data_IF_490417349519
#
_entry.id   IF_490417349519
#
_cell.length_a   1.000
_cell.length_b   1.000
_cell.length_c   1.000
_cell.angle_alpha   90.00
_cell.angle_beta   90.00
_cell.angle_gamma   90.00
#
_symmetry.space_group_name_H-M   'P 1'
#
loop_
_entity.id
_entity.type
_entity.pdbx_description
1 polymer ?
#
# COMPACT_ATOMS: atom_id res chain seq x y z
N UNK A 1 6.65 7.95 -1.21
CA UNK A 1 7.50 6.88 -0.31
C UNK A 1 7.74 7.68 0.71
N UNK A 2 8.36 9.28 1.26
CA UNK A 2 8.66 9.38 2.88
C UNK A 2 7.26 9.49 3.56
N UNK A 3 6.46 9.63 3.13
CA UNK A 3 4.51 9.56 3.69
C UNK A 3 4.59 8.22 4.06
N UNK A 4 4.77 7.22 3.51
CA UNK A 4 4.48 5.71 3.56
C UNK A 4 5.33 5.55 4.84
N UNK A 5 6.41 5.61 4.94
CA UNK A 5 7.85 5.28 5.74
C UNK A 5 7.13 5.87 6.96
N UNK A 6 6.86 7.57 7.38
CA UNK A 6 6.69 7.90 7.92
C UNK A 6 5.19 7.52 8.74
N UNK A 7 4.20 7.54 8.03
CA UNK A 7 2.90 6.87 8.86
C UNK A 7 2.80 5.72 9.29
N UNK A 8 4.30 4.73 8.66
CA UNK A 8 3.96 3.17 9.04
C UNK A 8 4.86 3.18 10.47
N UNK A 9 5.50 4.32 10.83
CA UNK A 9 5.97 4.57 11.86
C UNK A 9 5.55 5.43 12.79
N UNK A 10 4.26 6.06 12.63
CA UNK A 10 3.57 6.62 13.26
C UNK A 10 2.45 5.27 13.93
N UNK A 11 2.18 4.87 12.91
CA UNK A 11 1.43 3.88 12.99
C UNK A 11 2.10 2.59 14.10
N UNK A 12 3.69 2.34 14.42
CA UNK A 12 3.62 1.71 15.71
C UNK A 12 4.34 0.40 14.37
N UNK A 13 3.87 0.24 12.92
CA UNK A 13 4.67 -0.91 12.17
C UNK A 13 6.08 -0.92 12.01
N UNK A 14 6.77 -1.94 13.68
CA UNK A 14 7.89 -2.20 13.71
C UNK A 14 8.69 -3.20 12.62
N UNK A 15 8.04 -3.78 11.95
CA UNK A 15 7.71 -5.48 11.33
C UNK A 15 7.78 -5.37 10.16
N UNK A 16 7.46 -4.06 9.59
CA UNK A 16 6.78 -3.87 8.27
C UNK A 16 8.62 -3.31 7.83
N UNK A 17 8.70 -3.36 6.08
CA UNK A 17 9.81 -2.88 5.80
C UNK A 17 9.42 -2.14 4.00
N UNK A 18 9.26 -1.06 4.15
CA UNK A 18 8.98 -0.43 3.22
C UNK A 18 10.05 -0.12 2.12
N UNK A 19 10.08 -0.58 0.68
CA UNK A 19 11.35 -0.70 -0.16
C UNK A 19 10.52 0.37 -1.31
N UNK A 20 11.40 1.06 -1.95
CA UNK A 20 11.28 1.47 -3.64
C UNK A 20 11.11 0.38 -4.12
N UNK A 21 10.27 0.14 -5.06
CA UNK A 21 10.73 -0.51 -6.16
C UNK A 21 11.09 0.44 -7.83
N UNK A 22 10.85 -0.40 -8.59
CA UNK A 22 11.02 0.33 -10.36
C UNK A 22 9.22 -0.39 -10.62
N UNK A 23 9.11 0.04 -11.81
CA UNK A 23 8.62 -0.25 -12.47
C UNK A 23 8.06 -1.76 -12.11
N UNK A 24 6.60 -1.99 -11.89
CA UNK A 24 6.13 -3.03 -12.00
C UNK A 24 4.96 -3.99 -12.64
N UNK A 25 4.93 -2.74 -13.77
CA UNK A 25 3.95 -3.29 -14.84
C UNK A 25 2.45 -2.78 -15.20
N UNK A 26 2.17 -1.71 -13.56
CA UNK A 26 0.96 -1.20 -13.43
C UNK A 26 0.94 0.02 -13.24
N UNK A 27 1.40 0.41 -14.54
CA UNK A 27 1.30 1.61 -15.11
C UNK A 27 -0.02 2.77 -15.07
N UNK A 28 -1.19 1.98 -15.24
CA UNK A 28 -2.44 2.01 -15.91
C UNK A 28 -3.33 2.86 -14.59
N UNK A 29 -2.81 2.19 -13.11
CA UNK A 29 -3.09 2.75 -12.08
C UNK A 29 -2.11 3.45 -11.05
N UNK A 30 -1.28 4.25 -11.92
CA UNK A 30 -0.60 4.91 -11.21
C UNK A 30 0.61 5.03 -10.46
N UNK A 31 0.45 5.49 -9.15
CA UNK A 31 1.59 5.01 -8.31
C UNK A 31 1.17 3.91 -7.82
N UNK A 32 1.21 2.66 -8.05
CA UNK A 32 1.35 1.63 -6.90
C UNK A 32 2.21 0.74 -6.33
N UNK A 33 1.73 0.40 -5.15
CA UNK A 33 2.18 -0.45 -4.00
C UNK A 33 1.81 -1.67 -3.65
N UNK A 34 2.64 -3.12 -3.35
CA UNK A 34 2.44 -4.25 -3.13
C UNK A 34 2.67 -4.77 -1.71
N UNK A 35 2.04 -5.19 -1.36
CA UNK A 35 1.77 -5.88 -0.15
C UNK A 35 2.34 -7.25 0.54
N UNK A 36 3.15 -7.79 1.15
CA UNK A 36 3.89 -9.38 1.31
C UNK A 36 3.72 -9.45 2.47
N UNK A 37 3.20 -10.70 2.73
CA UNK A 37 3.38 -12.25 1.46
C UNK A 37 1.76 -12.21 0.75
N UNK A 38 1.04 -11.18 1.40
CA UNK A 38 -0.35 -11.48 0.79
C UNK A 38 -0.77 -11.36 -0.56
N UNK A 39 0.42 -10.36 -1.39
CA UNK A 39 -0.05 -9.97 -2.39
C UNK A 39 -0.79 -9.24 -3.10
N UNK A 40 -1.52 -8.13 -2.27
CA UNK A 40 -2.46 -7.31 -2.45
C UNK A 40 -1.90 -5.79 -2.86
N UNK A 41 -2.20 -5.48 -4.34
CA UNK A 41 -2.41 -4.01 -4.64
C UNK A 41 -2.94 -2.92 -4.31
N UNK A 42 -2.33 -2.20 -3.97
CA UNK A 42 -2.71 -0.65 -3.58
C UNK A 42 -2.49 0.38 -4.76
N UNK A 43 -3.40 1.43 -5.33
CA UNK A 43 -3.34 2.22 -5.82
C UNK A 43 -2.58 3.89 -4.70
N UNK A 44 -1.91 4.27 -4.83
CA UNK A 44 -1.58 5.58 -3.79
C UNK A 44 -1.94 6.98 -4.41
N UNK A 45 -3.53 6.51 -5.62
CA UNK A 45 -3.49 7.97 -5.62
C UNK A 45 -4.88 8.31 -4.18
N UNK A 46 -4.68 9.58 -3.97
CA UNK A 46 -5.53 10.83 -3.12
C UNK A 46 -4.96 10.09 -2.41
N UNK A 47 -4.99 11.37 -0.86
CA UNK A 47 -4.48 11.59 0.32
C UNK A 47 -4.72 10.75 0.82
N UNK A 48 -6.19 9.93 0.99
CA UNK A 48 -6.05 8.78 1.90
C UNK A 48 -5.06 7.21 1.62
N UNK A 49 -5.49 7.12 1.09
CA UNK A 49 -4.63 5.66 0.17
C UNK A 49 -3.58 5.14 1.05
N UNK A 50 -2.54 6.05 1.66
CA UNK A 50 -1.86 5.92 2.44
C UNK A 50 -1.89 5.33 3.61
N UNK A 51 -2.97 5.95 3.64
CA UNK A 51 -3.70 5.60 5.70
C UNK A 51 -4.19 4.22 5.48
N UNK A 52 -5.17 4.06 4.82
CA UNK A 52 -5.66 3.03 4.76
C UNK A 52 -5.19 2.05 4.24
N UNK A 53 -3.71 1.96 3.40
CA UNK A 53 -2.75 0.87 3.58
C UNK A 53 -1.94 0.59 4.75
N UNK A 54 -2.06 1.14 5.44
CA UNK A 54 -0.90 1.14 7.21
C UNK A 54 -2.31 0.94 8.27
N UNK A 55 -3.37 1.06 7.68
CA UNK A 55 -4.69 -0.03 8.66
C UNK A 55 -5.11 -1.23 8.38
N UNK A 56 -4.73 -1.48 7.15
CA UNK A 56 -4.36 -3.08 6.30
C UNK A 56 -3.44 -3.69 7.33
N UNK A 57 -1.97 -2.86 7.15
CA UNK A 57 -1.13 -3.72 8.00
C UNK A 57 -0.99 -3.68 9.14
N UNK A 58 -2.03 -2.80 9.98
CA UNK A 58 -2.36 -2.69 12.04
C UNK A 58 -3.16 -3.86 11.90
N UNK A 59 -4.15 -4.12 11.05
CA UNK A 59 -5.85 -4.65 11.80
C UNK A 59 -6.26 -5.32 10.95
N UNK A 60 -5.15 -5.79 9.70
CA UNK A 60 -5.54 -7.16 8.67
C UNK A 60 -6.73 -6.68 7.96
N UNK A 61 -7.81 -5.82 8.26
CA UNK A 61 -8.80 -5.21 7.49
C UNK A 61 -8.44 -4.13 6.58
N UNK A 62 -7.78 -4.04 4.72
CA UNK A 62 -7.71 -2.88 4.67
C UNK A 62 -8.89 -2.37 3.80
N UNK A 63 -8.80 -0.79 3.15
CA UNK A 63 -9.99 -0.75 2.13
C UNK A 63 -10.11 -1.30 0.83
N UNK A 64 -10.45 -2.11 0.96
CA UNK A 64 -11.03 -2.97 -0.45
C UNK A 64 -10.84 -2.26 -1.39
N UNK A 65 -11.58 -1.12 -1.27
CA UNK A 65 -12.10 -0.26 -2.60
C UNK A 65 -10.95 0.58 -3.37
N UNK A 66 -9.71 0.61 -2.32
CA UNK A 66 -8.37 0.95 -3.22
C UNK A 66 -7.23 -0.08 -3.74
N UNK A 67 -8.16 -1.16 -3.36
CA UNK A 67 -7.45 -2.18 -3.67
C UNK A 67 -7.24 -2.65 -5.07
N UNK A 68 -6.33 -2.88 -6.10
CA UNK A 68 -6.41 -3.16 -7.79
C UNK A 68 -7.22 -4.53 -7.61
N UNK A 69 -8.13 -4.72 -7.97
CA UNK A 69 -9.05 -6.11 -8.43
C UNK A 69 -8.33 -6.18 -9.69
N UNK A 70 -7.31 -7.37 -9.75
CA UNK A 70 -6.93 -7.87 -11.02
C UNK A 70 -8.10 -9.06 -11.51
N UNK A 71 -9.14 -8.55 -11.72
CA UNK A 71 -10.04 -9.37 -12.70
C UNK A 71 -9.53 -9.81 -13.94
N UNK A 72 -9.50 -11.15 -13.85
CA UNK A 72 -8.44 -12.14 -14.86
C UNK A 72 -9.78 -11.73 -16.43
#
# INVERSE_FOLDING_TARGET
MQSIKRAAKEAGLHDVRVQKSGCLDFCEFGTTAVIYPEGIWYTLEGEDAVAAMVEHLQHGTGAVDLQIKMDE
#
